data_IF_595314827622
#
_entry.id   IF_595314827622
#
_cell.length_a   1.000
_cell.length_b   1.000
_cell.length_c   1.000
_cell.angle_alpha   90.00
_cell.angle_beta   90.00
_cell.angle_gamma   90.00
#
_symmetry.space_group_name_H-M   'P 1'
#
loop_
_entity.id
_entity.type
_entity.pdbx_description
1 polymer ?
#
# COMPACT_ATOMS: atom_id res chain seq x y z
N UNK A 1 23.65 11.83 37.08
CA UNK A 1 23.68 11.28 36.17
C UNK A 1 21.84 11.33 36.06
N UNK A 2 21.60 12.56 34.52
CA UNK A 2 20.17 11.96 33.97
C UNK A 2 19.64 11.25 33.30
N UNK A 3 19.12 10.20 34.29
CA UNK A 3 17.95 8.99 33.59
C UNK A 3 16.63 9.79 32.97
N UNK A 4 16.95 10.65 31.72
CA UNK A 4 16.10 10.60 30.81
C UNK A 4 15.79 9.66 29.78
N UNK A 5 14.45 8.94 29.75
CA UNK A 5 14.67 7.67 29.38
C UNK A 5 15.12 7.61 27.96
N UNK A 6 15.74 6.70 27.36
CA UNK A 6 16.39 7.06 25.91
C UNK A 6 15.14 7.43 25.25
N UNK A 7 15.79 8.43 24.22
CA UNK A 7 14.67 8.82 23.20
C UNK A 7 14.25 8.14 21.83
N UNK A 8 13.36 7.20 22.16
CA UNK A 8 12.42 5.97 21.14
C UNK A 8 12.30 6.37 19.83
N UNK A 9 12.77 7.44 19.24
CA UNK A 9 13.11 8.04 17.98
C UNK A 9 14.39 7.05 17.55
N UNK A 10 15.35 7.01 17.88
CA UNK A 10 16.61 6.69 18.40
C UNK A 10 17.27 5.66 18.32
N UNK A 11 17.75 4.54 17.25
CA UNK A 11 18.23 3.49 16.86
C UNK A 11 19.65 3.55 18.21
N UNK A 12 19.29 3.05 19.04
CA UNK A 12 20.43 2.49 20.31
C UNK A 12 21.51 2.22 19.13
N UNK A 13 22.59 3.06 20.25
CA UNK A 13 23.82 2.94 19.44
C UNK A 13 25.28 1.82 19.62
N UNK A 14 24.45 1.32 20.68
CA UNK A 14 25.17 -0.43 21.58
C UNK A 14 24.42 -1.65 19.98
N UNK A 15 23.42 -0.95 19.24
CA UNK A 15 23.09 -2.11 18.23
C UNK A 15 23.94 -2.09 17.25
N UNK A 16 24.74 -0.63 16.90
CA UNK A 16 25.35 -0.66 15.72
C UNK A 16 25.22 -1.10 14.38
N UNK A 17 26.50 -1.92 14.21
CA UNK A 17 26.19 -2.98 12.96
C UNK A 17 25.38 -4.44 13.10
N UNK A 18 24.93 -4.31 13.94
CA UNK A 18 24.74 -5.92 14.61
C UNK A 18 22.86 -5.60 14.22
N UNK A 19 22.28 -4.34 13.89
CA UNK A 19 21.17 -4.00 13.73
C UNK A 19 20.33 -4.46 12.68
N UNK A 20 19.70 -5.14 11.95
CA UNK A 20 19.28 -5.80 10.98
C UNK A 20 18.29 -4.79 11.00
N UNK A 21 18.97 -4.16 9.74
CA UNK A 21 17.98 -2.88 8.67
C UNK A 21 16.81 -3.42 7.50
N UNK A 22 15.99 -3.82 7.80
CA UNK A 22 15.15 -3.97 6.80
C UNK A 22 13.89 -2.84 6.74
N UNK A 23 13.61 -2.41 5.43
CA UNK A 23 12.62 -1.25 5.32
C UNK A 23 12.85 -1.45 3.53
N UNK A 24 11.71 -0.96 3.04
CA UNK A 24 11.31 -1.15 1.67
C UNK A 24 11.63 0.01 1.25
N UNK A 25 11.72 0.21 -0.01
CA UNK A 25 12.02 1.45 -0.16
C UNK A 25 11.22 1.11 -2.06
N UNK A 26 10.00 2.06 -2.58
CA UNK A 26 9.39 1.99 -3.93
C UNK A 26 9.73 2.86 -4.55
N UNK A 27 9.96 2.93 -6.05
CA UNK A 27 10.64 3.86 -7.08
C UNK A 27 9.42 3.97 -7.51
N UNK A 28 9.19 5.14 -8.05
CA UNK A 28 8.54 5.94 -9.45
C UNK A 28 8.71 6.21 -10.49
N UNK A 29 9.72 5.37 -11.05
CA UNK A 29 10.57 5.96 -12.34
C UNK A 29 10.37 6.75 -13.33
N UNK A 30 8.41 6.76 -13.94
CA UNK A 30 7.68 7.24 -14.41
C UNK A 30 7.62 8.64 -13.78
N UNK A 31 7.54 9.00 -12.17
CA UNK A 31 7.13 10.10 -11.81
C UNK A 31 5.13 9.69 -11.47
N UNK A 32 4.46 10.76 -11.41
CA UNK A 32 3.65 10.71 -11.85
C UNK A 32 3.15 10.91 -13.46
N UNK A 33 3.89 10.27 -13.99
CA UNK A 33 3.13 9.89 -15.78
C UNK A 33 2.43 8.81 -15.73
N UNK A 34 1.09 8.69 -16.57
CA UNK A 34 0.69 7.79 -16.98
C UNK A 34 -0.14 7.66 -18.44
N UNK A 35 -0.84 6.21 -18.41
CA UNK A 35 -1.04 6.46 -19.82
C UNK A 35 -2.80 6.29 -19.65
N UNK A 36 -3.04 6.13 -18.39
CA UNK A 36 -4.19 6.42 -17.73
C UNK A 36 -4.79 7.40 -17.43
N UNK A 37 -6.25 7.77 -16.69
CA UNK A 37 -6.39 9.10 -16.47
C UNK A 37 -7.50 8.31 -15.43
N UNK A 38 -7.22 7.46 -14.43
CA UNK A 38 -8.32 7.03 -13.61
C UNK A 38 -8.75 8.22 -12.54
N UNK A 39 -10.09 8.18 -12.50
CA UNK A 39 -10.71 9.58 -11.59
C UNK A 39 -10.88 9.19 -10.51
N UNK A 40 -9.91 8.36 -9.53
CA UNK A 40 -9.41 8.42 -8.40
C UNK A 40 -8.27 8.55 -7.77
N UNK A 41 -7.82 8.54 -8.82
CA UNK A 41 -5.52 8.50 -8.75
C UNK A 41 -5.21 9.58 -8.22
N UNK A 42 -5.18 9.37 -6.85
CA UNK A 42 -4.37 10.52 -5.96
C UNK A 42 -2.90 10.84 -6.38
N UNK A 43 -2.46 10.13 -7.37
CA UNK A 43 -0.62 10.29 -7.76
C UNK A 43 -0.94 10.93 -8.76
N UNK A 44 -1.85 11.27 -9.81
CA UNK A 44 -1.37 12.07 -11.24
C UNK A 44 -1.27 13.20 -11.17
N UNK A 45 -2.04 14.40 -9.74
CA UNK A 45 -1.31 15.21 -9.22
C UNK A 45 0.13 15.55 -8.85
N UNK A 46 0.43 15.08 -8.58
CA UNK A 46 1.64 15.22 -7.76
C UNK A 46 2.54 15.69 -8.75
N UNK A 47 2.88 15.77 -9.64
CA UNK A 47 3.83 16.53 -9.95
C UNK A 47 3.60 17.96 -10.58
N UNK A 48 2.26 18.66 -10.59
CA UNK A 48 1.94 19.87 -10.35
C UNK A 48 2.07 20.32 -8.58
N UNK A 49 2.23 19.88 -7.61
CA UNK A 49 2.01 20.32 -6.13
C UNK A 49 3.61 20.78 -6.00
N UNK A 50 3.04 22.66 -5.75
CA UNK A 50 4.11 22.97 -5.32
C UNK A 50 5.23 22.59 -4.31
N UNK A 51 6.86 22.81 -4.91
CA UNK A 51 7.33 22.26 -3.90
C UNK A 51 7.50 20.55 -4.19
N UNK A 52 6.99 19.65 -5.07
CA UNK A 52 6.66 18.48 -5.12
C UNK A 52 8.08 17.99 -5.77
N UNK A 53 8.12 16.97 -6.50
CA UNK A 53 9.00 16.17 -7.38
C UNK A 53 8.85 16.75 -8.84
N UNK A 54 7.82 17.42 -9.23
CA UNK A 54 7.90 18.17 -10.75
C UNK A 54 7.77 16.95 -11.67
N UNK A 55 7.42 17.02 -12.79
CA UNK A 55 7.66 16.39 -14.12
C UNK A 55 8.62 15.64 -14.62
N UNK A 56 8.56 14.54 -14.69
CA UNK A 56 10.31 13.86 -15.36
C UNK A 56 10.00 12.80 -15.24
N UNK A 57 10.81 12.27 -15.59
CA UNK A 57 11.22 10.41 -15.94
C UNK A 57 12.67 10.33 -14.94
N UNK A 58 12.89 9.35 -14.49
CA UNK A 58 14.13 8.75 -13.93
C UNK A 58 15.56 8.65 -14.41
N UNK A 59 16.77 9.24 -14.57
CA UNK A 59 17.64 9.52 -15.17
C UNK A 59 18.67 8.29 -14.54
N UNK A 60 19.71 7.92 -15.79
CA UNK A 60 20.42 6.83 -14.93
C UNK A 60 21.35 6.96 -14.24
N UNK A 61 21.87 8.13 -13.83
CA UNK A 61 22.11 8.60 -12.40
C UNK A 61 21.33 8.53 -11.46
N UNK A 62 20.31 8.58 -11.38
CA UNK A 62 19.27 8.58 -9.76
C UNK A 62 18.83 7.34 -9.77
N UNK A 63 19.02 6.08 -10.96
CA UNK A 63 18.68 4.83 -10.91
C UNK A 63 19.88 4.30 -10.30
N UNK A 64 21.15 4.50 -10.78
CA UNK A 64 22.64 3.87 -10.37
C UNK A 64 22.39 4.30 -8.97
N UNK A 65 22.23 5.45 -7.83
CA UNK A 65 21.83 6.28 -6.60
C UNK A 65 21.01 5.29 -5.99
N UNK A 66 19.69 5.05 -6.03
CA UNK A 66 19.25 4.19 -5.66
C UNK A 66 19.28 3.03 -5.80
N UNK A 67 19.64 2.13 -6.81
CA UNK A 67 19.96 0.80 -6.27
C UNK A 67 20.92 0.32 -5.91
N UNK A 68 22.31 1.23 -5.60
CA UNK A 68 23.24 0.94 -5.33
C UNK A 68 22.81 1.22 -3.80
N UNK A 69 22.25 2.47 -3.27
CA UNK A 69 22.27 3.03 -2.06
C UNK A 69 21.12 2.10 -0.89
N UNK A 70 19.98 1.55 -1.72
CA UNK A 70 19.20 0.31 -1.43
C UNK A 70 19.80 -0.46 -0.94
N UNK A 71 20.59 -1.36 -1.94
CA UNK A 71 21.31 -2.54 -1.52
C UNK A 71 22.48 -2.31 -0.33
N UNK A 72 22.89 -1.26 -0.62
CA UNK A 72 23.85 -0.82 0.61
C UNK A 72 23.25 -0.50 2.15
N UNK A 73 22.46 -0.30 1.94
CA UNK A 73 21.20 0.37 3.26
C UNK A 73 21.10 -1.11 3.96
N UNK A 74 20.15 -2.04 3.41
CA UNK A 74 19.64 -3.08 3.61
C UNK A 74 20.62 -3.78 4.27
N UNK A 75 20.42 -4.75 5.67
CA UNK A 75 21.59 -5.67 6.18
C UNK A 75 20.73 -6.94 6.27
N UNK A 76 19.67 -7.17 5.83
CA UNK A 76 18.88 -8.66 5.56
C UNK A 76 19.04 -9.12 3.91
N UNK A 77 19.12 -10.83 3.99
CA UNK A 77 19.61 -11.14 3.00
C UNK A 77 18.77 -10.89 1.97
N UNK A 78 17.41 -10.43 2.17
CA UNK A 78 16.70 -10.43 1.06
C UNK A 78 16.22 -8.48 0.84
N UNK A 79 16.45 -8.54 -0.62
CA UNK A 79 16.04 -6.78 -1.14
C UNK A 79 14.96 -7.39 -1.95
N UNK A 80 13.95 -5.96 -1.60
CA UNK A 80 12.49 -6.36 -2.60
C UNK A 80 12.51 -4.95 -3.12
N UNK A 81 12.96 -4.72 -4.64
CA UNK A 81 12.15 -3.81 -5.33
C UNK A 81 10.83 -3.47 -5.68
N UNK A 82 10.63 -2.10 -5.54
CA UNK A 82 9.06 -2.08 -5.95
C UNK A 82 8.70 -1.22 -7.01
N UNK A 83 8.63 -1.57 -8.49
CA UNK A 83 8.58 -0.31 -9.19
C UNK A 83 7.30 0.31 -9.27
N UNK A 84 6.75 1.23 -9.25
CA UNK A 84 5.23 1.70 -9.22
C UNK A 84 5.31 3.19 -9.53
N UNK A 85 4.17 4.01 -9.45
CA UNK A 85 4.13 5.51 -10.02
C UNK A 85 3.32 6.12 -10.52
N UNK A 86 3.13 6.76 -11.69
CA UNK A 86 2.01 6.72 -12.81
C UNK A 86 1.92 5.64 -13.56
N UNK A 87 2.48 5.01 -14.59
CA UNK A 87 2.77 3.95 -15.27
C UNK A 87 4.33 3.76 -15.61
N UNK A 88 4.73 2.36 -14.48
CA UNK A 88 6.14 2.30 -14.75
C UNK A 88 6.40 1.84 -15.70
N UNK A 89 5.69 1.57 -16.88
CA UNK A 89 6.23 0.42 -18.12
C UNK A 89 6.39 1.46 -19.11
N UNK A 90 6.09 2.66 -18.51
CA UNK A 90 6.34 4.41 -20.00
C UNK A 90 7.81 4.29 -19.79
N UNK A 91 8.73 3.60 -19.29
CA UNK A 91 10.11 3.85 -18.87
C UNK A 91 10.77 2.41 -20.04
N UNK A 92 9.69 1.40 -20.29
CA UNK A 92 10.54 1.11 -21.46
C UNK A 92 11.27 -0.49 -21.52
N UNK A 93 11.62 -1.47 -21.91
CA UNK A 93 12.07 -2.87 -21.52
C UNK A 93 13.85 -1.90 -21.38
N UNK A 94 14.65 -1.33 -22.29
CA UNK A 94 15.65 -0.82 -21.79
C UNK A 94 15.76 -0.44 -20.62
N UNK A 95 15.28 0.25 -19.89
CA UNK A 95 15.34 0.58 -18.44
C UNK A 95 15.56 0.01 -17.46
N UNK A 96 14.41 -1.31 -17.87
CA UNK A 96 14.35 -1.96 -16.39
C UNK A 96 15.24 -3.38 -16.84
N UNK A 97 16.09 -3.25 -17.93
CA UNK A 97 17.39 -4.37 -18.15
C UNK A 97 18.42 -3.54 -17.60
N UNK A 98 18.45 -2.09 -17.33
CA UNK A 98 19.63 -1.84 -16.91
C UNK A 98 19.78 -1.73 -15.23
N UNK A 99 18.09 -1.76 -14.74
CA UNK A 99 17.44 -1.96 -13.58
C UNK A 99 18.66 -3.89 -12.98
N UNK A 100 18.18 -4.32 -14.17
CA UNK A 100 18.65 -5.99 -13.39
C UNK A 100 20.38 -5.74 -13.67
N UNK A 101 21.04 -5.23 -14.42
CA UNK A 101 22.23 -4.87 -14.88
C UNK A 101 22.63 -4.26 -13.93
N UNK A 102 22.17 -3.38 -13.01
CA UNK A 102 23.01 -2.49 -11.91
C UNK A 102 22.89 -2.92 -10.48
N UNK A 103 21.76 -3.93 -10.37
CA UNK A 103 21.23 -5.25 -9.48
C UNK A 103 22.33 -5.87 -9.27
N UNK A 104 22.80 -6.73 -10.47
CA UNK A 104 23.47 -7.28 -10.11
C UNK A 104 25.26 -6.74 -10.21
N UNK A 105 25.41 -5.53 -10.29
CA UNK A 105 26.47 -5.07 -10.01
C UNK A 105 26.59 -4.79 -8.27
N UNK A 106 26.01 -4.52 -7.84
CA UNK A 106 25.59 -4.28 -6.53
C UNK A 106 25.10 -5.09 -5.58
N UNK A 107 24.83 -6.45 -5.92
CA UNK A 107 24.39 -7.52 -5.16
C UNK A 107 25.51 -7.47 -4.24
N UNK A 108 25.19 -7.83 -2.97
CA UNK A 108 26.14 -8.53 -1.82
C UNK A 108 26.01 -9.85 -2.03
N UNK A 109 27.25 -10.37 -1.87
CA UNK A 109 27.27 -11.88 -1.52
C UNK A 109 26.36 -12.40 -0.51
N UNK A 110 25.41 -13.44 -1.09
CA UNK A 110 24.57 -14.11 -1.04
C UNK A 110 23.10 -13.41 -0.44
N UNK A 111 22.70 -12.28 -1.03
CA UNK A 111 21.85 -11.45 -1.21
C UNK A 111 20.78 -12.15 -2.47
N UNK A 112 19.57 -12.53 -1.60
CA UNK A 112 18.31 -12.41 -2.79
C UNK A 112 17.52 -10.82 -3.11
N UNK A 113 17.60 -10.49 -4.75
CA UNK A 113 16.95 -9.82 -5.04
C UNK A 113 16.17 -9.49 -5.81
N UNK A 114 14.70 -9.41 -5.32
CA UNK A 114 13.67 -9.83 -6.07
C UNK A 114 12.73 -8.39 -6.44
N UNK A 115 11.92 -8.66 -7.39
CA UNK A 115 11.24 -7.24 -8.06
C UNK A 115 10.11 -7.14 -8.24
N UNK A 116 9.15 -6.44 -7.53
CA UNK A 116 7.44 -6.38 -7.74
C UNK A 116 7.51 -5.15 -8.85
N UNK A 117 6.39 -5.28 -9.90
CA UNK A 117 5.92 -4.48 -10.99
C UNK A 117 4.54 -4.07 -10.49
N UNK A 118 4.05 -2.92 -10.06
CA UNK A 118 2.99 -2.43 -10.35
C UNK A 118 2.65 -1.51 -11.18
N UNK A 119 1.22 -2.06 -12.03
CA UNK A 119 1.24 -1.62 -13.49
C UNK A 119 -0.58 -2.02 -13.52
N UNK A 120 -0.42 -0.77 -14.28
CA UNK A 120 -2.02 -0.88 -14.85
C UNK A 120 -2.51 -1.97 -16.63
N UNK A 121 -0.98 -2.75 -16.97
CA UNK A 121 -1.23 -3.99 -17.59
C UNK A 121 -1.34 -3.31 -18.76
N UNK A 122 -1.80 -1.94 -19.19
CA UNK A 122 -2.36 -1.83 -21.24
C UNK A 122 -1.20 -1.65 -22.11
N UNK A 123 0.16 -2.05 -21.14
CA UNK A 123 1.15 -1.52 -22.29
C UNK A 123 2.53 -2.67 -22.49
N UNK A 124 1.68 -3.99 -21.69
CA UNK A 124 2.41 -4.85 -21.79
C UNK A 124 2.00 -5.85 -22.69
N UNK A 125 3.09 -6.33 -23.24
CA UNK A 125 3.45 -7.12 -24.88
C UNK A 125 4.00 -8.12 -24.54
N UNK A 126 4.23 -9.47 -25.72
CA UNK A 126 5.13 -10.08 -25.36
C UNK A 126 6.94 -9.97 -24.84
N UNK A 127 7.40 -8.88 -25.21
CA UNK A 127 8.78 -8.82 -25.46
C UNK A 127 8.18 -8.85 -23.57
N UNK A 128 7.61 -7.59 -23.01
CA UNK A 128 7.34 -7.37 -21.36
C UNK A 128 7.02 -9.12 -21.20
N UNK A 129 6.31 -9.89 -20.89
CA UNK A 129 6.56 -11.13 -20.34
C UNK A 129 7.34 -12.07 -20.68
N UNK A 130 8.21 -12.18 -21.38
CA UNK A 130 8.96 -13.11 -21.72
C UNK A 130 10.25 -12.24 -20.35
N UNK A 131 10.73 -10.91 -20.76
CA UNK A 131 11.20 -10.28 -19.07
C UNK A 131 10.78 -10.27 -18.18
N UNK A 132 9.45 -10.10 -17.76
CA UNK A 132 9.32 -10.58 -16.60
C UNK A 132 9.31 -11.78 -16.06
N UNK A 133 8.92 -12.82 -16.89
CA UNK A 133 9.31 -14.13 -16.52
C UNK A 133 10.61 -14.66 -16.42
N UNK A 134 11.52 -13.88 -17.33
CA UNK A 134 13.21 -14.42 -16.89
C UNK A 134 13.91 -13.75 -16.08
N UNK A 135 13.31 -12.65 -15.65
CA UNK A 135 13.73 -12.05 -14.22
C UNK A 135 13.36 -12.03 -12.95
N UNK A 136 11.95 -13.01 -12.89
CA UNK A 136 10.92 -13.34 -11.90
C UNK A 136 10.53 -12.58 -11.54
N UNK A 137 10.38 -11.30 -12.27
CA UNK A 137 9.25 -10.30 -11.29
C UNK A 137 7.80 -10.92 -10.97
N UNK A 138 7.56 -10.24 -9.87
CA UNK A 138 5.74 -10.45 -9.53
C UNK A 138 4.77 -9.06 -10.06
N UNK A 139 4.79 -9.02 -10.62
CA UNK A 139 3.50 -8.26 -11.15
C UNK A 139 1.90 -8.04 -10.41
N UNK A 140 1.60 -6.82 -10.02
CA UNK A 140 0.62 -6.52 -9.52
C UNK A 140 -0.15 -5.73 -10.44
N UNK A 141 -0.92 -6.33 -11.17
CA UNK A 141 -2.19 -6.22 -11.98
C UNK A 141 -3.20 -5.07 -11.26
N UNK A 142 -3.54 -3.92 -11.76
CA UNK A 142 -4.52 -2.76 -11.46
C UNK A 142 -5.96 -3.69 -12.11
N UNK A 143 -6.86 -4.07 -11.53
CA UNK A 143 -7.98 -4.49 -12.12
C UNK A 143 -8.94 -4.28 -10.53
N UNK A 144 -10.06 -3.47 -11.14
CA UNK A 144 -11.48 -3.42 -10.07
C UNK A 144 -12.57 -4.07 -9.76
N UNK A 145 -12.80 -4.83 -10.30
CA UNK A 145 -14.16 -5.94 -10.86
C UNK A 145 -14.12 -6.23 -11.94
N UNK A 146 -15.29 -6.15 -12.71
CA UNK A 146 -15.86 -6.79 -13.79
C UNK A 146 -15.99 -5.57 -14.47
N UNK A 147 -16.27 -5.88 -16.01
CA UNK A 147 -16.26 -4.27 -16.73
C UNK A 147 -16.80 -3.40 -16.61
N UNK A 148 -18.20 -3.30 -16.51
CA UNK A 148 -18.89 -1.69 -15.93
C UNK A 148 -18.39 -1.18 -14.46
N UNK A 149 -17.57 -2.37 -13.54
CA UNK A 149 -17.14 -1.61 -12.44
C UNK A 149 -15.83 -0.93 -12.74
N UNK A 150 -14.91 -1.72 -13.44
CA UNK A 150 -13.28 -1.19 -13.87
C UNK A 150 -13.40 -0.02 -14.69
N UNK A 151 -14.43 -0.08 -16.02
CA UNK A 151 -14.07 1.26 -16.64
C UNK A 151 -14.91 2.66 -16.27
N UNK A 152 -15.81 2.30 -15.14
CA UNK A 152 -16.22 3.58 -14.65
C UNK A 152 -15.60 3.78 -14.18
N UNK A 153 -14.29 3.95 -13.57
CA UNK A 153 -13.12 4.76 -12.83
C UNK A 153 -11.79 4.98 -13.72
N UNK A 154 -11.29 3.39 -14.36
CA UNK A 154 -10.17 3.55 -14.63
C UNK A 154 -10.33 3.47 -16.48
N UNK A 155 -9.93 4.98 -16.76
CA UNK A 155 -9.70 5.31 -18.15
C UNK A 155 -8.55 5.89 -18.81
N UNK A 156 -8.45 5.41 -20.23
CA UNK A 156 -7.73 5.87 -20.78
C UNK A 156 -7.57 7.38 -20.39
N UNK A 157 -6.59 8.21 -21.08
CA UNK A 157 -6.83 9.51 -21.56
C UNK A 157 -7.75 9.61 -22.66
N UNK A 158 -8.54 10.46 -22.34
CA UNK A 158 -9.96 10.63 -23.26
C UNK A 158 -10.84 9.95 -23.04
N UNK A 159 -11.32 9.70 -21.41
CA UNK A 159 -11.90 8.58 -21.52
C UNK A 159 -12.48 7.35 -21.83
N UNK A 160 -11.48 6.62 -22.80
CA UNK A 160 -11.97 5.63 -23.58
C UNK A 160 -11.74 4.27 -22.53
N UNK A 161 -12.64 3.11 -22.41
CA UNK A 161 -12.36 2.09 -21.64
C UNK A 161 -11.12 0.78 -21.71
N UNK A 162 -10.62 0.84 -20.44
CA UNK A 162 -9.31 -0.33 -20.43
C UNK A 162 -9.42 -1.77 -19.99
N UNK A 163 -10.59 -1.86 -19.71
CA UNK A 163 -11.16 -3.58 -19.11
C UNK A 163 -10.64 -4.64 -20.34
N UNK A 164 -10.63 -4.50 -21.40
CA UNK A 164 -10.30 -5.67 -22.40
C UNK A 164 -8.74 -5.60 -22.09
N UNK A 165 -7.89 -4.17 -22.55
CA UNK A 165 -6.99 -4.74 -22.40
C UNK A 165 -5.97 -4.65 -21.19
N UNK A 166 -6.62 -4.90 -20.40
CA UNK A 166 -6.18 -5.33 -18.63
C UNK A 166 -6.18 -6.79 -18.84
N UNK A 167 -7.65 -7.02 -19.66
CA UNK A 167 -7.83 -8.44 -19.61
C UNK A 167 -6.59 -9.04 -20.27
N UNK A 168 -6.57 -8.72 -21.69
CA UNK A 168 -5.54 -9.35 -22.34
C UNK A 168 -4.23 -9.26 -21.84
N UNK A 169 -3.61 -8.01 -20.65
CA UNK A 169 -2.26 -8.45 -19.87
C UNK A 169 -2.39 -9.48 -18.89
N UNK A 170 -3.49 -10.04 -18.51
CA UNK A 170 -3.37 -11.12 -17.55
C UNK A 170 -3.61 -12.11 -18.16
N UNK A 171 -4.06 -12.29 -19.65
CA UNK A 171 -3.97 -13.64 -20.48
C UNK A 171 -2.77 -13.89 -20.55
N UNK A 172 -1.70 -13.14 -21.34
CA UNK A 172 -0.51 -12.82 -21.86
C UNK A 172 0.55 -13.76 -20.44
N UNK A 173 0.10 -12.73 -18.93
CA UNK A 173 0.96 -12.99 -17.79
C UNK A 173 0.13 -14.39 -17.66
N UNK A 174 -0.62 -15.05 -17.48
CA UNK A 174 -0.62 -16.78 -16.89
C UNK A 174 -0.14 -17.29 -18.58
N UNK A 175 0.17 -17.03 -19.92
CA UNK A 175 0.23 -18.02 -21.08
C UNK A 175 1.88 -18.37 -20.61
N UNK A 176 2.49 -17.29 -19.96
CA UNK A 176 3.75 -16.52 -19.67
C UNK A 176 4.62 -17.68 -18.71
N UNK A 177 3.28 -17.73 -17.79
CA UNK A 177 3.46 -18.05 -16.33
C UNK A 177 4.61 -17.44 -15.46
N UNK A 178 4.11 -16.04 -15.94
CA UNK A 178 4.42 -14.85 -15.00
C UNK A 178 3.61 -14.83 -13.72
N UNK A 179 4.24 -14.76 -12.83
CA UNK A 179 3.24 -14.53 -11.23
C UNK A 179 2.65 -13.29 -11.19
N UNK A 180 1.23 -13.19 -10.92
CA UNK A 180 0.91 -11.89 -10.56
C UNK A 180 -0.21 -11.82 -9.54
N UNK A 181 -0.42 -10.68 -8.64
CA UNK A 181 -1.61 -10.49 -8.07
C UNK A 181 -2.33 -9.59 -8.34
N UNK A 182 -3.82 -9.49 -7.70
CA UNK A 182 -4.82 -8.38 -8.46
C UNK A 182 -4.59 -7.38 -7.07
N UNK A 183 -4.50 -5.94 -7.69
CA UNK A 183 -4.73 -4.98 -6.76
C UNK A 183 -5.91 -4.04 -7.38
N UNK A 184 -7.10 -4.62 -5.98
CA UNK A 184 -8.55 -3.98 -6.57
C UNK A 184 -8.74 -2.38 -5.76
N UNK A 185 -9.09 -1.56 -6.26
CA UNK A 185 -9.18 -0.36 -5.53
C UNK A 185 -10.57 -0.67 -5.14
N UNK A 186 -11.24 -0.34 -3.99
CA UNK A 186 -12.33 -0.39 -3.62
C UNK A 186 -12.79 0.93 -3.26
N UNK A 187 -14.25 1.63 -4.21
CA UNK A 187 -14.49 2.94 -4.18
C UNK A 187 -16.14 3.50 -4.45
N UNK A 188 -16.54 4.10 -4.10
CA UNK A 188 -18.58 4.31 -3.76
C UNK A 188 -18.57 3.24 -4.85
N UNK A 189 -18.26 2.98 -6.35
CA UNK A 189 -19.34 2.19 -6.96
C UNK A 189 -18.97 0.58 -6.87
N UNK A 190 -17.91 0.16 -6.77
CA UNK A 190 -17.76 -1.58 -6.04
C UNK A 190 -18.38 -1.77 -4.75
N UNK A 191 -17.85 -0.83 -3.81
CA UNK A 191 -18.40 -1.54 -2.52
C UNK A 191 -19.91 -2.06 -1.92
N UNK A 192 -20.83 -1.51 -3.01
CA UNK A 192 -21.86 -2.69 -3.06
C UNK A 192 -21.90 -3.64 -3.94
N UNK A 193 -20.97 -4.35 -4.55
CA UNK A 193 -20.61 -4.94 -4.87
C UNK A 193 -19.63 -6.67 -5.16
N UNK A 194 -20.00 -6.52 -3.29
CA UNK A 194 -18.16 -7.27 -2.54
C UNK A 194 -18.48 -8.71 -3.72
N UNK A 195 -19.27 -9.54 -4.19
CA UNK A 195 -19.27 -11.10 -4.44
C UNK A 195 -19.24 -10.77 -6.05
N UNK A 196 -19.72 -9.94 -6.64
CA UNK A 196 -19.21 -9.83 -7.77
C UNK A 196 -17.62 -9.51 -8.32
N UNK A 197 -17.65 -8.55 -7.40
CA UNK A 197 -16.15 -8.30 -7.57
C UNK A 197 -15.06 -9.34 -7.49
N UNK A 198 -15.02 -9.71 -5.96
CA UNK A 198 -14.67 -11.12 -5.58
C UNK A 198 -14.65 -12.45 -7.05
N UNK A 199 -15.76 -12.59 -7.46
CA UNK A 199 -15.53 -14.13 -7.90
C UNK A 199 -15.04 -13.53 -9.32
N UNK A 200 -15.39 -12.23 -9.84
CA UNK A 200 -14.69 -11.96 -11.24
C UNK A 200 -13.07 -12.39 -11.00
N UNK A 201 -11.98 -11.54 -9.78
CA UNK A 201 -11.15 -11.93 -9.39
C UNK A 201 -10.78 -13.37 -9.32
N UNK A 202 -11.66 -13.90 -8.76
CA UNK A 202 -11.50 -15.58 -8.55
C UNK A 202 -11.60 -16.67 -9.58
N UNK A 203 -12.55 -16.19 -10.13
CA UNK A 203 -13.32 -17.54 -11.56
C UNK A 203 -12.81 -16.72 -12.53
N UNK A 204 -12.89 -15.64 -13.20
CA UNK A 204 -13.14 -14.90 -14.41
C UNK A 204 -11.55 -15.04 -14.81
N UNK A 205 -10.77 -14.01 -13.86
CA UNK A 205 -9.54 -13.58 -13.61
C UNK A 205 -8.78 -14.76 -13.16
N UNK A 206 -8.82 -15.54 -12.64
CA UNK A 206 -8.25 -16.86 -12.14
C UNK A 206 -6.94 -16.39 -11.15
N UNK A 207 -7.18 -15.13 -10.58
CA UNK A 207 -6.15 -14.69 -9.13
C UNK A 207 -6.19 -15.28 -8.32
N UNK A 208 -5.35 -16.00 -7.71
CA UNK A 208 -4.66 -16.55 -6.27
C UNK A 208 -4.49 -15.38 -5.06
N UNK A 209 -4.24 -14.26 -5.15
CA UNK A 209 -3.40 -13.57 -4.65
C UNK A 209 -4.21 -12.15 -5.20
N UNK A 210 -5.21 -11.27 -4.22
CA UNK A 210 -6.35 -10.69 -3.80
C UNK A 210 -6.07 -9.60 -2.89
N UNK A 211 -5.52 -8.38 -3.42
CA UNK A 211 -5.46 -6.41 -2.50
C UNK A 211 -6.73 -6.01 -2.85
N UNK A 212 -7.45 -5.99 -1.72
CA UNK A 212 -8.11 -4.52 -1.81
C UNK A 212 -8.14 -3.20 -1.05
N UNK A 213 -7.93 -2.41 -1.81
CA UNK A 213 -7.57 -0.65 -1.15
C UNK A 213 -8.47 -0.04 -1.21
N UNK A 214 -8.91 0.33 -0.39
CA UNK A 214 -10.16 1.63 -0.07
C UNK A 214 -9.21 2.89 -0.48
N UNK A 215 -10.35 3.25 -1.54
CA UNK A 215 -10.53 4.64 -1.88
C UNK A 215 -10.68 5.45 -0.90
N UNK A 216 -9.89 6.66 -0.25
CA UNK A 216 -10.10 7.48 0.76
C UNK A 216 -9.48 8.89 0.46
N UNK A 217 -10.07 9.77 -0.26
CA UNK A 217 -9.25 11.29 -0.34
C UNK A 217 -10.05 12.18 -0.06
N UNK A 218 -9.23 12.67 0.41
CA UNK A 218 -9.74 14.50 1.02
C UNK A 218 -10.02 15.14 0.19
N UNK A 219 -10.64 16.03 -0.25
CA UNK A 219 -11.09 16.95 -1.17
C UNK A 219 -10.01 17.54 -1.87
N UNK A 220 -9.06 18.31 -0.98
CA UNK A 220 -7.77 18.92 -1.17
C UNK A 220 -6.91 18.19 -1.57
N UNK A 221 -6.48 16.73 -1.37
CA UNK A 221 -5.51 15.65 -1.63
C UNK A 221 -4.48 16.47 -2.98
N UNK A 222 -5.17 17.03 -3.54
CA UNK A 222 -4.03 17.96 -5.00
C UNK A 222 -3.05 18.73 -4.15
N UNK A 223 -3.61 19.46 -3.54
CA UNK A 223 -2.93 20.96 -3.09
C UNK A 223 -2.63 20.75 -1.02
N UNK A 224 -3.16 19.72 -0.50
CA UNK A 224 -2.66 19.42 0.87
C UNK A 224 -2.02 18.35 1.27
N UNK A 225 -1.03 18.00 2.30
CA UNK A 225 -0.98 17.24 2.66
C UNK A 225 -1.98 16.26 3.78
N UNK A 226 -2.48 15.00 3.84
CA UNK A 226 -3.40 14.24 4.54
C UNK A 226 -3.58 14.77 5.98
N UNK A 227 -2.47 15.03 6.75
CA UNK A 227 -2.20 15.52 7.92
C UNK A 227 -1.35 16.46 7.86
N UNK A 228 -1.02 17.45 8.93
CA UNK A 228 -1.56 17.39 9.93
C UNK A 228 -2.86 18.40 9.39
N UNK A 229 -4.39 18.04 10.07
CA UNK A 229 -5.56 19.14 9.44
C UNK A 229 -6.20 19.95 10.98
N UNK A 230 -6.81 21.01 10.79
CA UNK A 230 -7.38 21.61 11.72
C UNK A 230 -8.68 20.61 12.43
N UNK A 231 -8.88 20.43 13.60
CA UNK A 231 -9.51 19.68 14.55
C UNK A 231 -11.12 20.24 14.39
N UNK A 232 -11.13 21.49 13.86
CA UNK A 232 -12.73 22.45 14.29
C UNK A 232 -13.37 22.39 12.33
N UNK A 233 -12.68 21.79 11.88
CA UNK A 233 -12.98 21.56 10.44
C UNK A 233 -13.35 20.12 10.70
N UNK A 234 -12.85 19.24 11.08
CA UNK A 234 -13.36 18.20 10.67
C UNK A 234 -14.86 16.90 11.40
N UNK A 235 -15.82 16.87 10.57
CA UNK A 235 -16.97 15.82 10.76
C UNK A 235 -17.04 15.20 12.03
N UNK A 236 -17.44 15.43 12.54
CA UNK A 236 -17.95 14.12 13.53
C UNK A 236 -18.47 12.71 12.55
N UNK A 237 -17.95 10.99 12.98
CA UNK A 237 -18.26 10.14 12.68
C UNK A 237 -19.85 10.05 11.96
N UNK A 238 -20.06 9.37 11.56
CA UNK A 238 -21.77 9.37 10.75
C UNK A 238 -22.24 10.64 10.36
N UNK A 239 -21.83 11.66 10.44
CA UNK A 239 -22.72 12.54 10.27
C UNK A 239 -22.53 12.83 8.95
N UNK A 240 -23.51 13.32 7.94
CA UNK A 240 -23.88 13.40 6.75
C UNK A 240 -22.28 14.05 6.13
N UNK A 241 -21.61 15.06 6.56
CA UNK A 241 -20.34 15.81 6.48
C UNK A 241 -19.52 14.46 6.42
N UNK A 242 -19.32 13.85 7.08
CA UNK A 242 -18.23 12.43 6.74
C UNK A 242 -18.99 11.23 5.90
N UNK A 243 -19.51 11.55 5.09
CA UNK A 243 -20.00 10.78 3.98
C UNK A 243 -19.74 10.86 2.17
N UNK A 244 -19.04 10.13 1.88
CA UNK A 244 -19.31 10.89 0.06
C UNK A 244 -20.53 10.95 -0.38
N UNK A 245 -20.81 12.09 -1.20
CA UNK A 245 -22.03 12.32 -2.02
C UNK A 245 -22.20 13.98 -1.28
N UNK A 246 -22.21 13.79 -0.08
CA UNK A 246 -22.42 15.05 0.39
C UNK A 246 -21.86 16.34 0.02
N UNK A 247 -22.49 17.76 -0.22
CA UNK A 247 -21.63 18.45 -0.56
C UNK A 247 -20.65 19.57 0.23
N UNK A 248 -20.83 19.08 1.25
CA UNK A 248 -19.84 19.72 2.52
C UNK A 248 -19.06 18.47 3.16
N UNK A 249 -18.74 17.21 2.16
CA UNK A 249 -17.99 15.84 2.87
C UNK A 249 -16.96 16.55 3.03
N UNK A 250 -15.71 15.90 3.97
CA UNK A 250 -14.54 16.03 3.94
C UNK A 250 -14.15 15.25 2.61
N UNK A 251 -14.57 14.07 2.12
CA UNK A 251 -13.81 13.29 1.23
C UNK A 251 -14.24 13.39 -0.16
N UNK A 252 -13.76 12.81 -1.33
CA UNK A 252 -14.55 13.07 -2.81
C UNK A 252 -15.37 11.90 -2.76
N UNK A 253 -16.45 12.24 -4.09
CA UNK A 253 -17.57 11.96 -4.01
C UNK A 253 -17.54 10.23 -4.32
N UNK A 254 -15.93 9.89 -4.65
CA UNK A 254 -15.79 8.45 -5.23
C UNK A 254 -15.20 7.99 -3.85
N UNK A 255 -14.91 8.23 -2.69
CA UNK A 255 -13.81 8.11 -1.80
C UNK A 255 -15.74 6.82 -1.58
N UNK A 256 -14.82 5.40 -0.74
CA UNK A 256 -15.59 4.40 -0.26
C UNK A 256 -16.55 5.56 1.23
N UNK A 257 -17.95 4.75 0.90
CA UNK A 257 -18.53 4.73 2.13
C UNK A 257 -18.18 3.46 3.33
N UNK A 258 -17.82 4.00 4.50
CA UNK A 258 -17.34 3.19 5.36
C UNK A 258 -18.66 2.61 5.65
N UNK A 259 -19.50 2.22 5.46
CA UNK A 259 -20.70 1.43 5.51
C UNK A 259 -20.89 0.23 4.79
N UNK A 260 -20.56 0.66 3.66
CA UNK A 260 -20.53 0.10 2.42
C UNK A 260 -19.32 -1.16 2.43
N UNK A 261 -18.15 -0.26 2.92
CA UNK A 261 -16.91 -0.74 3.23
C UNK A 261 -16.59 -2.66 3.87
N UNK A 262 -17.57 -1.70 4.95
CA UNK A 262 -17.91 -2.47 6.15
C UNK A 262 -18.65 -3.85 6.04
N UNK A 263 -19.68 -3.68 4.81
CA UNK A 263 -20.43 -4.66 4.36
C UNK A 263 -19.32 -5.88 3.03
N UNK A 264 -18.86 -4.91 2.19
CA UNK A 264 -17.86 -5.13 1.17
C UNK A 264 -16.80 -6.15 1.94
N UNK A 265 -16.08 -5.87 3.20
CA UNK A 265 -15.23 -6.66 3.75
C UNK A 265 -15.92 -8.05 4.41
N UNK A 266 -17.19 -7.89 5.15
CA UNK A 266 -17.36 -8.82 5.48
C UNK A 266 -18.17 -10.21 4.68
N UNK A 267 -18.75 -9.54 3.36
CA UNK A 267 -19.12 -10.79 2.59
C UNK A 267 -18.03 -10.96 1.52
N UNK A 268 -16.55 -10.63 1.05
CA UNK A 268 -15.52 -11.24 1.00
C UNK A 268 -15.09 -12.26 1.65
N UNK A 269 -14.75 -11.77 3.38
CA UNK A 269 -14.74 -12.79 4.19
C UNK A 269 -15.39 -13.86 4.21
N UNK A 270 -16.83 -13.73 4.19
CA UNK A 270 -18.12 -15.36 4.41
C UNK A 270 -17.77 -15.93 3.00
N UNK A 271 -17.69 -15.42 1.62
CA UNK A 271 -17.03 -16.49 0.56
C UNK A 271 -15.66 -16.63 0.73
N UNK A 272 -14.81 -15.92 0.84
CA UNK A 272 -13.06 -16.64 0.90
C UNK A 272 -13.42 -17.74 1.70
N UNK A 273 -13.94 -17.62 3.39
CA UNK A 273 -13.91 -18.64 4.41
C UNK A 273 -14.83 -20.06 4.11
N UNK A 274 -15.61 -19.62 2.99
CA UNK A 274 -16.59 -20.61 2.44
C UNK A 274 -16.02 -22.00 1.55
N UNK A 275 -14.68 -20.91 0.77
CA UNK A 275 -14.53 -21.27 -0.96
C UNK A 275 -13.03 -21.74 -0.72
N UNK A 276 -12.10 -20.70 -0.41
CA UNK A 276 -11.00 -20.18 -0.82
C UNK A 276 -9.76 -20.27 0.26
N UNK A 277 -10.23 -20.53 1.13
CA UNK A 277 -9.21 -20.87 2.89
C UNK A 277 -8.18 -21.84 2.11
N UNK A 278 -7.00 -21.57 1.90
CA UNK A 278 -5.83 -22.50 1.78
C UNK A 278 -5.87 -22.26 -0.16
N UNK A 279 -6.44 -21.84 -0.36
CA UNK A 279 -6.67 -21.73 -2.19
C UNK A 279 -6.41 -20.55 -2.56
N UNK A 280 -6.68 -19.27 -1.91
CA UNK A 280 -6.31 -17.66 -2.35
C UNK A 280 -5.89 -16.95 -1.26
N UNK A 281 -5.28 -16.20 -1.67
CA UNK A 281 -4.52 -15.10 -0.63
C UNK A 281 -5.51 -13.67 -0.54
N UNK A 282 -6.12 -13.44 1.16
CA UNK A 282 -6.43 -11.70 0.53
C UNK A 282 -6.22 -10.98 1.55
N UNK A 283 -5.55 -10.40 0.99
CA UNK A 283 -4.68 -9.22 1.78
C UNK A 283 -5.16 -9.37 3.50
N UNK A 284 -6.35 -8.80 3.51
CA UNK A 284 -6.70 -8.11 4.96
C UNK A 284 -7.65 -9.46 5.66
N UNK A 285 -7.91 -10.40 5.11
CA UNK A 285 -7.95 -11.68 5.54
C UNK A 285 -7.04 -12.81 6.22
N UNK A 286 -6.29 -12.68 5.57
CA UNK A 286 -4.51 -13.76 6.05
C UNK A 286 -3.86 -12.91 7.19
N UNK A 287 -4.26 -11.30 7.07
CA UNK A 287 -3.56 -10.45 8.54
C UNK A 287 -4.40 -10.59 9.39
N UNK A 288 -5.44 -10.51 9.72
CA UNK A 288 -6.03 -10.42 10.66
C UNK A 288 -6.34 -12.30 11.12
N UNK A 289 -6.07 -13.07 10.47
CA UNK A 289 -6.16 -14.32 11.07
C UNK A 289 -3.99 -14.45 11.62
N UNK A 290 -3.16 -13.66 10.80
CA UNK A 290 -1.91 -14.22 11.11
C UNK A 290 -1.86 -13.46 12.50
N UNK A 291 -2.13 -11.52 12.62
CA UNK A 291 -2.15 -10.77 13.97
C UNK A 291 -2.77 -12.02 15.16
N UNK A 292 -3.89 -13.05 14.76
CA UNK A 292 -4.42 -14.00 15.93
C UNK A 292 -3.82 -15.07 15.89
N UNK A 293 -2.59 -15.13 15.33
CA UNK A 293 -1.21 -16.23 15.17
C UNK A 293 0.17 -15.84 16.35
N UNK A 294 -0.15 -14.27 16.50
CA UNK A 294 0.93 -13.70 17.55
C UNK A 294 1.75 -13.26 16.77
N UNK A 295 1.91 -12.95 15.37
CA UNK A 295 2.72 -12.37 14.51
C UNK A 295 2.11 -11.15 14.20
N UNK A 296 3.48 -10.37 14.09
CA UNK A 296 3.01 -9.21 13.25
C UNK A 296 2.28 -9.03 11.97
N UNK A 297 1.31 -7.82 11.73
CA UNK A 297 0.54 -7.69 11.06
C UNK A 297 2.05 -7.04 9.48
N UNK A 298 1.44 -7.62 8.57
CA UNK A 298 2.43 -7.68 7.12
C UNK A 298 1.81 -6.81 6.56
N UNK A 299 1.04 -5.82 6.81
CA UNK A 299 0.56 -4.75 5.96
C UNK A 299 0.37 -3.48 7.02
N UNK A 300 0.91 -2.55 6.61
CA UNK A 300 1.69 -1.23 7.38
C UNK A 300 0.11 -0.72 7.67
N UNK A 301 -0.77 -0.21 7.47
CA UNK A 301 -2.04 0.11 8.00
C UNK A 301 -2.66 -0.76 9.09
N UNK A 302 -2.26 -2.06 9.35
CA UNK A 302 -2.61 -2.71 10.71
C UNK A 302 -1.72 -2.98 11.51
N UNK A 303 -0.61 -2.21 11.38
CA UNK A 303 1.15 -2.47 12.34
C UNK A 303 0.64 -1.52 13.47
N UNK A 304 1.53 -1.32 14.45
CA UNK A 304 1.50 -0.68 15.01
C UNK A 304 1.90 0.68 14.81
N UNK A 305 2.91 0.83 14.23
CA UNK A 305 3.94 2.04 13.60
C UNK A 305 3.71 1.62 12.36
N UNK A 306 4.16 2.72 11.79
CA UNK A 306 4.42 2.41 10.20
C UNK A 306 6.12 3.34 10.45
N UNK A 307 5.77 3.91 8.76
CA UNK A 307 7.56 4.65 8.40
C UNK A 307 8.43 3.78 7.72
N UNK A 308 8.33 2.30 7.95
CA UNK A 308 9.62 1.56 7.09
C UNK A 308 9.42 1.24 5.63
N UNK A 309 8.32 2.23 5.16
CA UNK A 309 7.90 2.36 3.48
C UNK A 309 8.31 3.67 3.14
N UNK A 310 9.35 3.58 2.87
CA UNK A 310 9.71 5.06 1.75
C UNK A 310 9.45 4.91 0.11
N UNK A 311 9.12 6.09 -0.41
CA UNK A 311 8.99 6.09 -1.41
C UNK A 311 10.40 6.70 -2.11
N UNK A 312 10.86 6.99 -3.42
CA UNK A 312 11.90 7.55 -3.96
C UNK A 312 11.39 8.14 -5.23
N UNK A 313 10.97 9.20 -5.03
CA UNK A 313 10.96 9.68 -6.92
C UNK A 313 11.65 9.59 -7.63
N UNK A 314 11.24 10.06 -9.52
CA UNK A 314 11.87 10.15 -10.51
C UNK A 314 13.41 11.01 -10.47
N UNK A 315 13.23 12.15 -9.83
CA UNK A 315 14.53 12.97 -9.23
C UNK A 315 15.22 12.89 -8.38
N UNK A 316 15.12 11.58 -7.56
CA UNK A 316 15.75 10.90 -6.46
C UNK A 316 15.48 11.39 -5.09
N UNK A 317 14.50 12.32 -5.11
CA UNK A 317 13.91 12.49 -3.95
C UNK A 317 13.32 11.73 -3.11
N UNK A 318 13.19 11.31 -1.43
CA UNK A 318 12.90 10.73 -0.82
C UNK A 318 12.11 11.23 -0.03
N UNK A 319 10.43 10.32 -0.11
CA UNK A 319 9.20 10.50 0.97
C UNK A 319 8.80 9.92 1.81
N UNK A 320 8.57 10.13 3.01
CA UNK A 320 7.85 9.30 4.12
C UNK A 320 7.41 8.33 3.60
N UNK A 321 6.54 8.19 3.17
CA UNK A 321 5.85 7.46 2.39
C UNK A 321 4.84 7.38 1.13
N UNK A 322 4.26 6.53 0.65
CA UNK A 322 3.98 7.03 -0.77
C UNK A 322 2.60 7.86 -0.79
N UNK A 323 1.59 7.80 0.11
CA UNK A 323 0.46 8.75 0.69
C UNK A 323 0.96 10.05 0.75
N UNK A 324 1.88 10.62 1.33
CA UNK A 324 3.02 11.36 1.75
C UNK A 324 4.19 12.15 0.91
N UNK A 325 3.73 12.03 -0.24
CA UNK A 325 4.74 12.62 -1.59
C UNK A 325 4.14 14.41 -1.40
N UNK A 326 4.69 14.80 -0.43
CA UNK A 326 4.09 16.32 -0.48
C UNK A 326 5.40 17.00 0.56
N UNK A 327 5.94 18.47 0.21
CA UNK A 327 7.20 18.69 0.60
C UNK A 327 7.92 18.81 1.77
N UNK A 328 6.58 18.94 2.45
CA UNK A 328 6.32 18.58 4.36
C UNK A 328 6.88 17.55 4.71
N UNK A 329 6.82 16.31 3.94
CA UNK A 329 7.43 14.82 4.18
C UNK A 329 8.55 14.11 3.61
N UNK A 330 9.24 15.41 2.51
CA UNK A 330 10.65 15.28 2.58
C UNK A 330 11.55 14.98 3.16
N UNK A 331 11.94 13.60 2.95
CA UNK A 331 13.47 13.08 3.39
C UNK A 331 14.94 13.62 3.22
N UNK A 332 14.95 13.75 1.79
CA UNK A 332 16.42 13.79 1.33
C UNK A 332 16.72 13.49 0.20
N UNK A 333 16.86 12.86 -0.59
CA UNK A 333 17.84 12.73 -2.11
C UNK A 333 18.91 11.51 -2.14
N UNK A 334 18.59 10.64 -2.65
CA UNK A 334 19.36 9.34 -2.68
C UNK A 334 20.66 10.09 -3.67
N UNK A 335 20.70 11.09 -3.86
CA UNK A 335 22.22 11.39 -5.28
C UNK A 335 23.20 11.94 -3.69
N UNK A 336 22.65 12.73 -2.64
CA UNK A 336 23.32 13.01 -1.39
C UNK A 336 23.69 12.28 -0.14
N UNK A 337 22.69 11.61 0.14
CA UNK A 337 22.46 11.04 1.55
C UNK A 337 22.03 9.50 1.33
N UNK A 338 22.66 8.74 2.00
CA UNK A 338 22.40 7.16 2.45
C UNK A 338 20.65 6.98 2.88
N UNK A 339 20.02 6.27 2.18
CA UNK A 339 18.38 5.75 2.27
C UNK A 339 18.46 5.08 3.47
N UNK A 340 19.08 4.66 3.82
CA UNK A 340 19.26 3.85 5.50
C UNK A 340 19.51 5.05 6.51
N UNK A 341 20.19 6.03 5.78
CA UNK A 341 20.13 7.73 7.09
C UNK A 341 19.06 7.79 6.96
N UNK A 342 18.60 8.09 6.03
CA UNK A 342 16.77 8.94 5.72
C UNK A 342 15.59 7.68 6.48
N UNK A 343 15.70 6.92 6.20
CA UNK A 343 14.58 5.95 6.64
C UNK A 343 15.01 5.69 8.63
N UNK A 344 15.95 5.69 8.78
CA UNK A 344 16.40 5.36 10.56
C UNK A 344 16.68 6.81 11.32
N UNK A 345 16.64 8.05 10.23
CA UNK A 345 16.65 9.25 11.07
C UNK A 345 15.13 9.64 11.92
N UNK A 346 15.69 10.31 13.15
CA UNK A 346 14.47 10.88 14.49
C UNK A 346 13.15 11.00 13.79
N UNK A 347 13.61 11.47 12.67
CA UNK A 347 11.99 12.63 11.76
C UNK A 347 11.29 11.65 11.15
N UNK A 348 11.85 9.98 10.55
CA UNK A 348 11.23 9.12 9.68
C UNK A 348 10.89 8.22 11.13
N UNK A 349 11.58 8.24 12.25
CA UNK A 349 11.49 6.86 13.08
C UNK A 349 9.76 7.48 13.66
N UNK A 350 9.87 9.04 14.14
CA UNK A 350 9.23 9.66 14.56
C UNK A 350 7.56 9.65 13.92
N UNK A 351 8.27 9.89 12.29
CA UNK A 351 6.51 9.70 11.67
C UNK A 351 5.73 8.11 11.61
N UNK A 352 6.62 7.36 12.24
CA UNK A 352 6.04 5.96 12.01
C UNK A 352 5.19 5.70 13.62
N UNK A 353 6.17 6.44 14.43
CA UNK A 353 5.64 6.15 16.01
C UNK A 353 4.36 7.04 16.03
N UNK A 354 4.21 8.02 15.29
CA UNK A 354 3.14 9.23 15.15
C UNK A 354 2.12 8.53 14.69
N UNK A 355 1.53 7.23 14.18
CA UNK A 355 0.43 6.52 14.19
C UNK A 355 -0.03 5.93 15.44
N UNK A 356 0.78 5.44 15.97
CA UNK A 356 -0.19 4.89 17.60
C UNK A 356 -0.05 5.79 18.48
N UNK A 357 0.66 6.91 18.48
CA UNK A 357 0.95 7.82 19.45
C UNK A 357 0.15 8.80 19.78
N UNK A 358 -0.46 9.35 18.10
CA UNK A 358 -1.27 10.28 17.92
C UNK A 358 -2.81 9.59 18.42
N UNK A 359 -3.26 8.56 18.33
CA UNK A 359 -4.37 7.84 18.56
C UNK A 359 -5.57 8.27 19.51
N UNK A 360 -6.59 8.77 19.32
CA UNK A 360 -7.53 9.25 20.17
C UNK A 360 -7.95 7.96 21.09
N UNK A 361 -8.80 9.09 22.44
CA UNK A 361 -8.86 7.88 23.51
C UNK A 361 -9.58 6.60 22.97
N UNK A 362 -10.64 6.87 22.07
CA UNK A 362 -11.84 6.26 21.85
C UNK A 362 -10.98 5.02 20.96
N UNK A 363 -9.87 5.14 20.00
CA UNK A 363 -9.50 4.25 19.58
C UNK A 363 -8.44 3.26 20.39
N UNK A 364 -7.88 3.88 21.50
CA UNK A 364 -6.81 3.54 22.78
C UNK A 364 -7.24 2.59 23.73
N UNK A 365 -9.20 2.72 23.85
CA UNK A 365 -10.46 2.23 24.65
C UNK A 365 -11.09 1.26 23.33
N UNK A 366 -10.72 0.59 22.27
CA UNK A 366 -11.34 0.23 21.66
C UNK A 366 -11.04 -1.64 21.68
N UNK A 367 -11.70 -2.45 21.71
CA UNK A 367 -12.21 -3.80 22.13
C UNK A 367 -11.05 -4.47 20.64
N UNK A 368 -10.98 -3.56 19.32
CA UNK A 368 -10.11 -4.07 18.29
C UNK A 368 -8.96 -3.34 17.92
N UNK A 369 -8.24 -2.31 19.16
CA UNK A 369 -7.46 -2.10 18.70
C UNK A 369 -5.99 -2.78 18.39
N UNK A 370 -6.02 -3.97 18.89
CA UNK A 370 -4.49 -4.92 18.08
C UNK A 370 -4.52 -5.16 17.04
N UNK A 371 -6.31 -5.18 16.28
CA UNK A 371 -7.02 -5.67 14.93
C UNK A 371 -6.57 -4.12 13.99
N UNK A 372 -6.62 -3.19 14.44
CA UNK A 372 -7.15 -2.25 13.87
C UNK A 372 -5.52 -0.97 13.75
N UNK A 373 -5.44 -0.44 15.01
CA UNK A 373 -4.37 0.20 15.18
C UNK A 373 -4.78 1.63 14.85
N UNK A 374 -5.83 1.73 14.42
CA UNK A 374 -5.93 3.05 14.24
C UNK A 374 -6.48 3.16 12.05
N UNK A 375 -5.58 2.20 11.54
CA UNK A 375 -5.55 2.06 10.66
C UNK A 375 -4.70 3.13 9.74
N UNK A 376 -4.37 3.49 8.64
CA UNK A 376 -3.71 4.76 8.09
C UNK A 376 -3.81 5.81 8.35
N UNK A 377 -2.70 7.02 8.80
CA UNK A 377 -2.94 8.15 9.34
C UNK A 377 -3.78 9.06 8.46
N UNK A 378 -2.94 8.65 6.91
CA UNK A 378 -3.82 9.96 6.13
C UNK A 378 -5.71 9.88 6.30
N UNK A 379 -5.71 8.44 6.62
CA UNK A 379 -7.36 8.42 6.73
C UNK A 379 -7.89 9.19 7.74
N UNK A 380 -7.45 9.63 8.83
CA UNK A 380 -7.34 10.54 10.02
C UNK A 380 -8.57 11.26 9.72
N UNK A 381 -9.53 11.85 9.07
CA UNK A 381 -10.77 12.57 8.91
C UNK A 381 -11.65 13.18 9.26
N UNK A 382 -12.02 12.41 10.71
CA UNK A 382 -13.17 12.61 11.22
C UNK A 382 -12.80 12.94 12.69
N UNK A 383 -14.01 12.96 13.34
CA UNK A 383 -14.08 13.48 14.91
C UNK A 383 -14.53 11.94 15.67
N UNK A 384 -14.00 11.77 16.40
CA UNK A 384 -14.83 10.24 17.37
C UNK A 384 -16.53 11.40 17.76
N UNK A 385 -17.84 10.24 17.94
CA UNK A 385 -18.12 10.49 18.59
C UNK A 385 -18.53 11.58 19.73
N UNK A 386 -17.27 11.36 20.80
CA UNK A 386 -17.34 12.48 21.79
C UNK A 386 -16.26 13.49 21.59
N UNK A 387 -16.20 14.03 19.80
CA UNK A 387 -15.10 15.41 19.38
C UNK A 387 -14.42 15.03 19.44
N UNK A 388 -13.48 14.46 20.05
CA UNK A 388 -11.80 14.11 19.86
C UNK A 388 -11.44 13.97 18.45
N UNK A 389 -10.53 14.80 18.03
CA UNK A 389 -10.20 14.75 16.47
C UNK A 389 -9.35 13.51 16.12
N UNK A 390 -8.78 13.07 15.25
CA UNK A 390 -8.14 12.07 14.51
C UNK A 390 -8.56 10.34 14.64
N UNK A 391 -9.63 10.19 14.10
CA UNK A 391 -10.07 9.26 14.46
C UNK A 391 -10.05 9.19 12.72
N UNK A 392 -9.84 7.49 12.47
CA UNK A 392 -9.69 6.84 11.33
C UNK A 392 -11.42 7.04 10.20
N UNK A 393 -11.78 7.53 8.93
CA UNK A 393 -12.79 7.55 8.40
C UNK A 393 -13.57 6.43 7.95
N UNK A 394 -12.83 5.52 7.65
CA UNK A 394 -13.34 3.87 7.90
C UNK A 394 -13.79 3.35 9.03
N UNK A 395 -13.42 4.12 10.28
CA UNK A 395 -13.67 3.11 11.80
C UNK A 395 -14.90 2.29 11.67
N UNK A 396 -15.85 3.05 11.44
CA UNK A 396 -17.30 1.83 11.45
C UNK A 396 -17.23 0.69 10.77
N UNK A 397 -16.41 0.63 9.44
CA UNK A 397 -16.02 -0.20 8.50
C UNK A 397 -15.34 -1.62 9.29
N UNK A 398 -14.40 -0.96 9.86
CA UNK A 398 -13.16 -1.78 10.47
C UNK A 398 -14.09 -2.08 11.80
N UNK A 399 -14.74 -1.30 12.58
CA UNK A 399 -15.63 -2.19 13.91
C UNK A 399 -16.31 -3.33 13.33
N UNK A 400 -17.27 -2.94 12.06
CA UNK A 400 -17.83 -4.02 11.63
C UNK A 400 -17.30 -5.04 10.96
N UNK A 401 -16.23 -5.22 10.47
CA UNK A 401 -15.30 -6.00 9.91
C UNK A 401 -14.86 -7.20 11.22
N UNK A 402 -14.21 -6.43 11.90
CA UNK A 402 -13.44 -7.34 13.32
C UNK A 402 -14.62 -8.16 13.92
N UNK A 403 -15.74 -7.31 14.01
CA UNK A 403 -16.49 -7.90 15.15
C UNK A 403 -17.17 -9.17 14.55
N UNK A 404 -17.48 -8.94 13.23
CA UNK A 404 -17.75 -10.59 12.09
C UNK A 404 -16.69 -11.45 12.20
N UNK A 405 -15.26 -10.95 12.19
CA UNK A 405 -13.84 -12.11 11.28
C UNK A 405 -13.81 -12.55 12.56
N UNK A 406 -13.67 -11.82 13.62
CA UNK A 406 -12.64 -11.95 14.55
C UNK A 406 -12.64 -13.25 15.44
N UNK A 407 -13.70 -13.78 15.81
CA UNK A 407 -14.52 -15.05 16.13
C UNK A 407 -13.60 -16.65 15.23
N UNK A 408 -14.01 -16.43 13.83
CA UNK A 408 -13.81 -17.20 13.26
C UNK A 408 -11.76 -16.77 13.02
N UNK A 409 -11.57 -15.74 12.32
CA UNK A 409 -9.63 -15.62 12.49
C UNK A 409 -8.89 -16.52 13.85
N UNK A 410 -9.81 -16.01 15.14
CA UNK A 410 -9.23 -16.82 16.33
C UNK A 410 -9.29 -18.30 16.39
N UNK A 411 -10.15 -19.27 15.56
CA UNK A 411 -10.69 -19.87 15.68
C UNK A 411 -9.51 -20.96 14.75
N UNK A 412 -9.24 -20.30 13.74
CA UNK A 412 -8.21 -20.85 12.09
C UNK A 412 -7.03 -20.90 13.37
N UNK A 413 -6.44 -19.30 13.88
CA UNK A 413 -5.28 -19.08 14.35
C UNK A 413 -4.84 -19.70 15.26
N UNK A 414 -5.64 -20.57 16.31
CA UNK A 414 -5.79 -21.97 16.88
C UNK A 414 -4.93 -22.80 16.49
N UNK A 415 -5.89 -23.28 15.33
CA UNK A 415 -5.74 -24.35 14.31
C UNK A 415 -4.57 -24.87 14.17
N UNK A 416 -4.06 -23.98 13.23
CA UNK A 416 -2.50 -23.29 12.53
C UNK A 416 -1.65 -23.79 13.44
N UNK A 417 -1.53 -23.02 14.43
CA UNK A 417 -0.75 -23.39 15.99
C UNK A 417 -0.85 -24.65 16.33
N UNK A 418 -1.85 -25.34 16.55
CA UNK A 418 -2.00 -26.69 17.24
C UNK A 418 -1.02 -27.63 15.77
N UNK A 419 -1.46 -27.35 14.78
CA UNK A 419 -0.35 -28.12 13.70
C UNK A 419 0.71 -27.86 13.25
N UNK A 420 1.22 -26.69 13.65
CA UNK A 420 2.51 -26.26 13.40
C UNK A 420 3.66 -27.11 14.78
N UNK A 421 2.54 -27.56 15.73
CA UNK A 421 3.21 -28.21 16.99
C UNK A 421 3.71 -29.34 16.74
N UNK A 422 2.91 -30.30 15.90
CA UNK A 422 2.41 -31.53 16.02
C UNK A 422 3.71 -32.11 14.69
N UNK A 423 4.20 -31.19 13.67
CA UNK A 423 5.12 -31.24 12.50
C UNK A 423 6.39 -31.11 13.38
N UNK A 424 6.45 -30.49 14.01
CA UNK A 424 8.27 -30.13 14.73
C UNK A 424 8.30 -31.24 15.30
N UNK A 425 7.67 -31.88 15.62
CA UNK A 425 7.63 -33.11 16.54
C UNK A 425 8.24 -34.28 15.97
N UNK A 426 8.14 -34.44 15.08
CA UNK A 426 8.55 -35.63 14.26
C UNK A 426 10.56 -35.94 13.41
#
# INVERSE_FOLDING_TARGET
MNDAPPDKYHVPQWLGDKAVRRFHAMAKPAGASCNLDCTYCYYLSKHDLAGGPGRGAMDDEVLEHYVRNYIASVTSDEVVFTWQGGEPTLRGLAFFEQVIALQRKYAKPGQCIENDLQTNGVLLDEAWAKFLKAHRFLVGLSIDGPRDVHDAMRVAKGGKPTFDAVMAAAQLLKRHGVPFNTLTCVHRYNATRPLDVYRFLRRELGSTTLQFIPIVEPRDFRTAAPQPRDPSQLPVVGTPRSRPGHPASVVTDWSVDPEEYGYFLCKVWDEWMRRDVGKALVNFCETLVVQHMGEPSQVCVFSENCGKGVVVEHDGSVYSCDHYVYPEYRLGNVRTQSLGEMVFSPRQVKFGYDKSDTLPKYCRDCTFLTDCWGECPKNRLVRTPDGEAGLNYLCPAFKKFFAHARPQAQKMAHALRGASQTSGAR
#
